data_IF_468155680860
#
_entry.id   IF_468155680860
#
_cell.length_a   1.000
_cell.length_b   1.000
_cell.length_c   1.000
_cell.angle_alpha   90.00
_cell.angle_beta   90.00
_cell.angle_gamma   90.00
#
_symmetry.space_group_name_H-M   'P 1'
#
loop_
_entity.id
_entity.type
_entity.pdbx_description
1 polymer ?
#
# COMPACT_ATOMS: atom_id res chain seq x y z
N UNK A 1 1.11 9.75 -5.27
CA UNK A 1 2.24 10.05 -4.37
C UNK A 1 3.50 11.30 -5.09
N UNK A 2 3.48 10.39 -6.21
CA UNK A 2 4.36 12.02 -6.99
C UNK A 2 2.85 13.42 -7.66
N UNK A 3 2.07 13.51 -7.98
CA UNK A 3 1.20 14.58 -8.03
C UNK A 3 0.55 14.90 -6.39
N UNK A 4 1.27 16.20 -6.03
CA UNK A 4 1.01 17.06 -4.90
C UNK A 4 -0.39 18.28 -5.16
N UNK A 5 -0.70 18.30 -6.71
CA UNK A 5 -1.97 19.05 -7.34
C UNK A 5 -3.22 18.41 -6.31
N UNK A 6 -3.43 17.56 -6.16
CA UNK A 6 -4.80 16.71 -5.78
C UNK A 6 -4.77 16.96 -4.51
N UNK A 7 -4.26 16.83 -3.71
CA UNK A 7 -4.40 18.08 -1.95
C UNK A 7 -4.40 19.18 -2.15
N UNK A 8 -3.58 19.79 -3.17
CA UNK A 8 -3.74 20.98 -2.92
C UNK A 8 -4.70 21.46 -3.58
N UNK A 9 -5.51 21.44 -4.87
CA UNK A 9 -6.95 21.45 -5.54
C UNK A 9 -8.09 20.99 -4.52
N UNK A 10 -7.93 19.78 -4.06
CA UNK A 10 -9.13 19.69 -2.80
C UNK A 10 -9.23 20.70 -1.79
N UNK A 11 -7.85 21.09 -1.14
CA UNK A 11 -8.11 21.81 0.09
C UNK A 11 -8.29 23.31 -0.44
N UNK A 12 -8.29 23.54 -1.33
CA UNK A 12 -8.41 25.06 -2.28
C UNK A 12 -10.00 24.72 -2.59
N UNK A 13 -10.44 24.08 -2.54
CA UNK A 13 -12.16 23.93 -3.17
C UNK A 13 -12.62 23.72 -1.83
N UNK A 14 -12.55 23.12 -0.57
CA UNK A 14 -12.73 23.24 0.87
C UNK A 14 -13.09 24.34 1.34
N UNK A 15 -12.06 24.95 1.25
CA UNK A 15 -11.90 26.68 1.80
C UNK A 15 -13.11 27.50 0.43
N UNK A 16 -13.13 27.00 -0.74
CA UNK A 16 -14.06 28.25 -1.46
C UNK A 16 -15.72 27.89 -1.21
N UNK A 17 -15.80 26.84 -0.68
CA UNK A 17 -17.03 26.09 -1.24
C UNK A 17 -17.39 26.66 0.47
N UNK A 18 -16.83 26.12 1.75
CA UNK A 18 -17.07 26.96 2.78
C UNK A 18 -17.10 28.62 2.60
N UNK A 19 -16.67 29.39 2.27
CA UNK A 19 -16.78 30.89 2.27
C UNK A 19 -17.91 30.96 1.47
N UNK A 20 -18.67 30.18 0.35
CA UNK A 20 -19.49 31.01 -0.65
C UNK A 20 -20.80 30.36 0.34
N UNK A 21 -20.46 29.35 0.87
CA UNK A 21 -21.79 28.96 1.72
C UNK A 21 -22.19 30.00 2.97
N UNK A 22 -21.03 30.82 3.07
CA UNK A 22 -21.46 32.00 4.56
C UNK A 22 -21.74 33.12 3.71
N UNK A 23 -21.26 33.29 2.51
CA UNK A 23 -22.07 34.17 1.56
C UNK A 23 -23.55 34.16 0.61
N UNK A 24 -24.05 33.63 1.49
CA UNK A 24 -25.55 32.90 0.23
C UNK A 24 -25.13 32.91 -1.09
N UNK A 25 -23.93 32.89 -1.80
CA UNK A 25 -24.22 32.62 -3.15
C UNK A 25 -25.03 30.88 -3.62
N UNK A 26 -25.66 31.23 -4.03
CA UNK A 26 -26.65 30.05 -4.36
C UNK A 26 -26.08 29.43 -5.34
N UNK A 27 -24.75 28.45 -5.43
CA UNK A 27 -24.39 27.52 -6.29
C UNK A 27 -25.11 26.46 -6.53
N UNK A 28 -25.39 25.36 -7.74
CA UNK A 28 -26.44 24.54 -7.80
C UNK A 28 -26.16 23.50 -7.10
N UNK A 29 -26.74 23.01 -5.95
CA UNK A 29 -26.83 22.37 -4.83
C UNK A 29 -26.72 20.75 -4.64
N UNK A 30 -26.61 20.40 -6.36
CA UNK A 30 -26.91 18.71 -6.79
C UNK A 30 -25.73 18.33 -7.09
N UNK A 31 -24.73 18.96 -7.10
CA UNK A 31 -23.22 18.30 -7.27
C UNK A 31 -22.66 18.78 -6.10
N UNK A 32 -22.66 19.20 -5.39
CA UNK A 32 -21.71 19.86 -4.00
C UNK A 32 -21.28 18.81 -3.34
N UNK A 33 -20.29 18.30 -3.04
CA UNK A 33 -19.43 17.55 -2.32
C UNK A 33 -20.38 17.89 -0.78
N UNK A 34 -20.90 17.28 0.12
CA UNK A 34 -21.36 17.59 1.52
C UNK A 34 -20.15 17.13 2.27
N UNK A 35 -20.03 17.88 3.45
CA UNK A 35 -19.02 17.74 4.62
C UNK A 35 -18.62 16.46 5.09
N UNK A 36 -19.62 15.58 5.12
CA UNK A 36 -19.32 14.51 5.65
C UNK A 36 -18.17 13.46 4.87
N UNK A 37 -18.29 13.83 3.47
CA UNK A 37 -17.88 13.20 2.21
C UNK A 37 -16.65 13.71 2.26
N UNK A 38 -16.56 15.10 1.99
CA UNK A 38 -15.94 15.89 2.01
C UNK A 38 -14.06 15.59 3.21
N UNK A 39 -14.60 15.31 4.29
CA UNK A 39 -14.09 15.03 5.42
C UNK A 39 -12.83 13.35 5.00
N UNK A 40 -14.00 12.82 4.40
CA UNK A 40 -14.08 11.41 4.23
C UNK A 40 -12.62 11.09 3.34
N UNK A 41 -12.83 11.98 2.08
CA UNK A 41 -12.11 12.33 1.22
C UNK A 41 -10.67 12.94 1.46
N UNK A 42 -10.49 14.02 2.58
CA UNK A 42 -8.91 14.53 3.15
C UNK A 42 -8.78 13.32 3.37
N UNK A 43 -9.21 12.43 4.59
CA UNK A 43 -8.38 11.25 5.27
C UNK A 43 -7.69 10.42 3.99
N UNK A 44 -8.57 10.21 3.27
CA UNK A 44 -8.49 9.63 1.83
C UNK A 44 -6.58 10.22 1.44
N UNK A 45 -6.92 10.86 1.05
CA UNK A 45 -6.30 11.49 -0.26
C UNK A 45 -4.63 12.28 0.93
N UNK A 46 -4.79 12.15 2.09
CA UNK A 46 -4.25 12.48 3.19
C UNK A 46 -2.79 11.51 3.31
N UNK A 47 -3.18 10.20 3.04
CA UNK A 47 -2.60 9.05 3.22
C UNK A 47 -1.54 8.82 1.72
N UNK A 48 -0.60 8.10 1.94
CA UNK A 48 0.50 8.02 1.16
C UNK A 48 0.02 7.61 -0.11
N UNK A 49 -0.59 6.48 0.34
CA UNK A 49 -1.43 5.19 -0.64
C UNK A 49 -2.26 4.86 -0.59
N UNK A 50 -3.20 5.66 -1.00
CA UNK A 50 -4.49 5.86 -0.28
C UNK A 50 -5.21 4.40 -1.15
N UNK A 51 -5.45 4.15 -1.97
CA UNK A 51 -6.18 2.63 -2.39
C UNK A 51 -5.54 1.49 -1.46
N UNK A 52 -4.38 1.49 -1.23
CA UNK A 52 -3.28 0.43 -0.56
C UNK A 52 -4.22 0.73 0.40
N UNK A 53 -3.74 1.66 1.60
CA UNK A 53 -4.39 2.13 2.59
C UNK A 53 -5.85 1.49 2.88
N UNK A 54 -6.82 1.63 1.76
CA UNK A 54 -8.52 1.64 2.03
C UNK A 54 -8.61 -0.55 1.44
N UNK A 55 -7.22 -1.07 0.76
CA UNK A 55 -7.60 -2.59 0.57
C UNK A 55 -6.79 -3.01 1.96
N UNK A 56 -5.71 -2.26 2.75
CA UNK A 56 -5.52 -3.26 3.91
C UNK A 56 -6.71 -3.22 5.22
N UNK A 57 -7.36 -1.83 4.95
CA UNK A 57 -8.44 -1.80 5.84
C UNK A 57 -9.40 -2.77 5.63
N UNK A 58 -10.26 -2.90 4.54
CA UNK A 58 -10.76 -4.30 3.53
C UNK A 58 -10.55 -5.41 4.15
N UNK A 59 -9.27 -6.02 4.10
CA UNK A 59 -8.64 -7.39 4.21
C UNK A 59 -8.69 -7.53 5.61
N UNK A 60 -8.24 -6.50 6.88
CA UNK A 60 -8.40 -6.41 8.30
C UNK A 60 -9.62 -6.53 8.45
N UNK A 61 -10.31 -5.51 8.01
CA UNK A 61 -12.31 -6.00 7.92
C UNK A 61 -12.62 -7.47 7.87
N UNK A 62 -12.40 -8.01 6.82
CA UNK A 62 -12.85 -9.18 6.16
C UNK A 62 -12.10 -10.47 7.20
N UNK A 63 -10.82 -9.80 7.84
CA UNK A 63 -11.09 -11.47 8.84
C UNK A 63 -11.35 -10.69 10.36
N UNK A 64 -11.20 -9.92 10.53
CA UNK A 64 -12.38 -8.96 11.73
C UNK A 64 -13.75 -9.96 11.89
N UNK A 65 -14.53 -9.79 10.45
CA UNK A 65 -15.71 -10.39 10.10
C UNK A 65 -16.11 -11.64 10.38
N UNK A 66 -15.14 -12.70 9.84
CA UNK A 66 -14.99 -13.83 9.72
C UNK A 66 -14.11 -14.78 10.52
N UNK A 67 -14.70 -14.23 11.88
CA UNK A 67 -14.04 -15.48 13.17
C UNK A 67 -13.90 -16.46 13.20
N UNK A 68 -14.62 -17.48 12.22
CA UNK A 68 -14.86 -18.71 12.11
C UNK A 68 -13.73 -19.33 11.40
N UNK A 69 -13.11 -18.57 10.23
CA UNK A 69 -12.43 -18.62 9.41
C UNK A 69 -10.50 -18.44 10.11
N UNK A 70 -9.74 -19.38 9.97
CA UNK A 70 -8.18 -19.38 10.28
C UNK A 70 -7.73 -18.04 9.56
N UNK A 71 -7.01 -17.21 10.97
CA UNK A 71 -6.48 -16.24 9.77
C UNK A 71 -5.04 -16.57 8.75
N UNK A 72 -4.89 -18.00 9.52
CA UNK A 72 -3.57 -18.42 8.39
C UNK A 72 -3.93 -18.30 7.11
N UNK A 73 -5.35 -18.85 6.75
CA UNK A 73 -5.85 -19.05 5.59
C UNK A 73 -5.58 -17.62 4.13
N UNK A 74 -5.61 -16.63 5.07
CA UNK A 74 -6.27 -15.03 4.53
C UNK A 74 -4.48 -14.66 4.18
N UNK A 75 -3.89 -15.15 5.64
CA UNK A 75 -2.04 -14.65 5.60
C UNK A 75 -1.24 -16.02 4.88
N UNK A 76 -1.61 -17.23 4.93
CA UNK A 76 -0.93 -17.86 3.71
C UNK A 76 -1.18 -17.71 2.21
N UNK A 77 -2.26 -17.10 1.55
CA UNK A 77 -2.97 -17.22 0.47
C UNK A 77 -1.57 -15.91 0.34
N UNK A 78 -1.82 -14.60 1.04
CA UNK A 78 -1.05 -13.01 0.85
C UNK A 78 0.72 -13.47 0.71
N UNK A 79 0.89 -14.60 1.57
CA UNK A 79 2.78 -14.61 1.48
C UNK A 79 2.60 -15.54 0.85
N UNK A 80 1.71 -16.96 0.14
CA UNK A 80 1.82 -17.78 -0.86
C UNK A 80 2.02 -16.57 -2.39
N UNK A 81 1.38 -15.81 -2.62
CA UNK A 81 1.16 -14.79 -3.74
C UNK A 81 2.81 -14.52 -3.91
N UNK A 82 3.09 -13.34 -2.96
CA UNK A 82 4.61 -12.70 -2.22
C UNK A 82 5.51 -13.70 -2.69
N UNK A 83 6.00 -14.99 -2.42
CA UNK A 83 6.21 -15.59 -2.48
C UNK A 83 6.77 -16.26 -3.84
N UNK A 84 5.64 -16.36 -4.77
CA UNK A 84 5.33 -16.76 -6.07
C UNK A 84 6.42 -15.58 -7.28
N UNK A 85 5.50 -14.13 -6.72
CA UNK A 85 5.99 -12.96 -7.22
C UNK A 85 7.65 -12.93 -6.69
N UNK A 86 8.67 -13.28 -5.81
CA UNK A 86 9.53 -12.71 -5.50
C UNK A 86 10.56 -13.90 -6.64
N UNK A 87 10.16 -15.44 -6.08
CA UNK A 87 10.67 -16.88 -7.01
C UNK A 87 11.02 -16.03 -8.42
N UNK A 88 9.88 -15.17 -9.15
CA UNK A 88 9.37 -15.40 -10.29
C UNK A 88 10.61 -14.31 -10.81
N UNK A 89 10.38 -13.09 -9.80
CA UNK A 89 11.47 -12.08 -10.45
C UNK A 89 13.01 -12.29 -10.13
N UNK A 90 13.28 -13.21 -8.98
CA UNK A 90 14.64 -13.52 -8.42
C UNK A 90 15.20 -14.69 -9.19
N UNK A 91 14.41 -15.96 -9.37
CA UNK A 91 15.05 -16.72 -10.19
C UNK A 91 15.48 -16.53 -12.07
N UNK A 92 16.63 -16.40 -12.21
CA UNK A 92 17.19 -16.04 -13.59
C UNK A 92 16.04 -17.06 -15.06
N UNK A 93 15.86 -18.08 -14.51
CA UNK A 93 15.78 -18.81 -15.04
C UNK A 93 13.88 -18.57 -15.48
N UNK A 94 13.36 -17.89 -14.69
CA UNK A 94 12.33 -17.59 -14.87
C UNK A 94 11.73 -16.59 -15.63
N UNK A 95 12.95 -15.41 -14.79
CA UNK A 95 13.14 -14.24 -14.94
C UNK A 95 13.63 -14.08 -16.60
N UNK A 96 14.02 -15.08 -17.15
CA UNK A 96 14.30 -15.08 -19.00
C UNK A 96 13.09 -15.48 -19.58
N UNK A 97 11.99 -16.22 -19.00
CA UNK A 97 10.53 -16.70 -19.59
C UNK A 97 9.74 -15.31 -19.73
N UNK A 98 9.94 -14.36 -19.34
CA UNK A 98 9.19 -13.02 -19.41
C UNK A 98 9.63 -12.37 -20.25
N UNK A 99 8.92 -12.15 -21.12
CA UNK A 99 9.37 -11.55 -22.90
C UNK A 99 8.61 -9.88 -22.40
N UNK A 100 7.51 -9.49 -21.56
CA UNK A 100 7.43 -8.45 -21.40
C UNK A 100 8.05 -7.58 -20.09
N UNK A 101 8.31 -6.48 -20.56
CA UNK A 101 8.38 -5.56 -19.11
C UNK A 101 7.24 -5.58 -18.27
N UNK A 102 6.40 -5.05 -18.75
CA UNK A 102 5.12 -5.04 -17.77
C UNK A 102 4.83 -6.17 -16.89
N UNK A 103 5.28 -7.62 -17.09
CA UNK A 103 4.45 -8.50 -16.29
C UNK A 103 5.51 -8.63 -15.16
N UNK A 104 6.92 -7.88 -15.30
CA UNK A 104 8.08 -7.77 -14.65
C UNK A 104 7.55 -6.62 -13.63
N UNK A 105 6.82 -5.81 -13.88
CA UNK A 105 6.05 -4.98 -13.31
C UNK A 105 5.05 -4.84 -12.46
N UNK A 106 4.19 -5.56 -13.10
CA UNK A 106 3.06 -6.23 -12.05
C UNK A 106 3.48 -7.14 -11.50
N UNK A 107 4.28 -8.25 -11.40
CA UNK A 107 4.65 -9.15 -10.04
C UNK A 107 5.53 -8.10 -9.20
N UNK A 108 5.99 -7.07 -9.34
CA UNK A 108 6.27 -6.19 -8.52
C UNK A 108 5.59 -5.38 -7.70
N UNK A 109 4.38 -4.89 -8.26
CA UNK A 109 3.31 -4.66 -7.79
C UNK A 109 2.59 -5.23 -7.03
N UNK A 110 2.32 -6.44 -7.07
CA UNK A 110 1.77 -7.51 -6.93
C UNK A 110 2.34 -7.67 -5.36
N UNK A 111 3.40 -7.97 -5.62
CA UNK A 111 4.32 -8.65 -4.80
C UNK A 111 4.78 -7.55 -3.21
N UNK A 112 4.51 -6.21 -3.72
CA UNK A 112 4.60 -4.95 -2.25
C UNK A 112 3.10 -4.70 -2.37
N UNK A 113 2.10 -5.10 -2.78
CA UNK A 113 0.55 -5.11 -2.28
C UNK A 113 0.41 -6.20 -1.40
N UNK A 114 0.47 -7.36 -1.34
CA UNK A 114 0.06 -8.31 -1.37
C UNK A 114 1.54 -8.51 0.30
N UNK A 115 2.28 -7.74 1.02
CA UNK A 115 2.98 -7.75 1.50
C UNK A 115 2.47 -6.65 2.57
N UNK A 116 2.47 -5.47 1.85
CA UNK A 116 1.50 -4.66 2.80
C UNK A 116 0.47 -5.09 3.87
N UNK A 117 -1.00 -5.76 2.66
CA UNK A 117 -1.51 -6.83 3.15
C UNK A 117 -1.55 -7.41 4.39
N UNK A 118 -0.42 -8.24 3.86
CA UNK A 118 0.03 -9.57 5.12
C UNK A 118 0.49 -8.56 6.59
N UNK A 119 1.14 -7.63 6.16
CA UNK A 119 1.92 -6.69 7.55
C UNK A 119 0.73 -5.88 8.08
N UNK A 120 -0.38 -5.56 7.76
CA UNK A 120 -1.55 -5.20 8.59
C UNK A 120 -2.40 -6.34 9.27
N UNK A 121 -2.56 -7.55 8.41
CA UNK A 121 -3.27 -8.59 8.98
C UNK A 121 -2.77 -9.80 10.11
N UNK A 122 -1.26 -10.04 9.42
CA UNK A 122 -0.57 -10.90 10.45
C UNK A 122 -0.27 -10.48 11.60
N UNK A 123 -0.52 -11.18 12.94
CA UNK A 123 -0.59 -10.42 13.93
C UNK A 123 1.03 -9.91 14.51
N UNK A 124 1.91 -10.59 13.89
CA UNK A 124 3.12 -10.13 14.24
C UNK A 124 3.96 -9.32 13.10
N UNK A 125 2.95 -8.90 12.04
CA UNK A 125 3.66 -8.34 10.93
C UNK A 125 4.86 -9.30 9.45
N UNK A 126 4.63 -8.57 8.62
CA UNK A 126 5.50 -8.86 7.80
C UNK A 126 6.93 -9.16 8.32
N UNK A 127 7.09 -8.54 8.99
CA UNK A 127 8.71 -8.08 9.33
C UNK A 127 9.38 -8.54 10.81
N UNK A 128 8.55 -9.72 11.20
CA UNK A 128 9.46 -10.09 12.45
C UNK A 128 10.15 -11.85 11.47
N UNK A 129 11.07 -12.73 12.59
CA UNK A 129 11.37 -13.37 12.52
C UNK A 129 10.70 -14.88 11.67
N UNK A 130 9.87 -14.84 12.52
CA UNK A 130 8.64 -16.06 12.39
C UNK A 130 7.41 -15.90 11.33
N UNK A 131 7.97 -14.58 10.02
CA UNK A 131 7.19 -14.27 9.38
C UNK A 131 7.32 -15.03 8.14
N UNK A 132 5.95 -15.73 7.63
CA UNK A 132 6.46 -16.32 6.25
C UNK A 132 6.87 -15.47 5.07
N UNK A 133 7.26 -13.94 5.37
CA UNK A 133 7.27 -13.58 3.53
C UNK A 133 9.13 -13.47 4.11
N UNK A 134 9.76 -13.38 3.06
CA UNK A 134 11.11 -13.32 3.21
C UNK A 134 11.40 -11.44 2.26
N UNK A 135 11.03 -10.98 3.77
CA UNK A 135 11.43 -9.52 2.98
C UNK A 135 12.86 -8.81 3.30
N UNK A 136 13.74 -9.05 3.09
CA UNK A 136 15.65 -8.93 2.55
C UNK A 136 15.37 -9.49 1.38
N UNK A 137 14.59 -10.66 0.45
CA UNK A 137 14.89 -11.18 -0.79
C UNK A 137 14.03 -10.39 -1.64
N UNK A 138 12.61 -9.72 -1.02
CA UNK A 138 11.42 -8.82 -1.60
C UNK A 138 12.11 -7.65 -1.91
N UNK A 139 13.11 -6.72 -0.83
CA UNK A 139 13.55 -5.56 -1.12
C UNK A 139 14.81 -5.85 -1.85
N UNK A 140 15.67 -7.14 -1.79
CA UNK A 140 16.84 -6.87 -2.84
C UNK A 140 16.31 -6.78 -4.48
N UNK A 141 15.50 -7.74 -4.66
CA UNK A 141 14.88 -7.58 -6.05
C UNK A 141 14.10 -6.61 -6.59
N UNK A 142 13.37 -5.59 -5.57
CA UNK A 142 12.87 -4.58 -5.42
C UNK A 142 14.37 -3.42 -6.25
N UNK A 143 15.80 -3.23 -5.29
CA UNK A 143 16.74 -2.56 -5.03
C UNK A 143 17.26 -2.95 -6.50
N UNK A 144 17.18 -4.47 -7.31
CA UNK A 144 18.20 -4.47 -8.24
C UNK A 144 17.11 -3.84 -9.80
N UNK A 145 16.27 -3.36 -9.64
CA UNK A 145 15.57 -2.73 -10.84
C UNK A 145 16.18 -1.02 -10.74
N UNK A 146 15.69 -0.56 -12.09
CA UNK A 146 16.18 1.14 -11.99
C UNK A 146 15.38 1.47 -11.00
N UNK A 147 15.63 2.48 -10.28
CA UNK A 147 15.12 3.14 -9.78
C UNK A 147 13.93 4.08 -9.83
N UNK A 148 14.05 4.65 -10.99
CA UNK A 148 12.40 5.44 -11.80
C UNK A 148 11.36 4.49 -11.48
N UNK A 149 11.42 2.96 -11.61
CA UNK A 149 10.13 2.01 -11.85
C UNK A 149 9.94 1.84 -10.75
N UNK A 150 11.08 1.66 -9.41
CA UNK A 150 10.43 0.90 -8.21
C UNK A 150 10.40 2.06 -6.81
N UNK A 151 10.72 3.41 -7.14
CA UNK A 151 10.98 4.07 -6.06
C UNK A 151 9.52 4.42 -5.25
N UNK A 152 8.72 4.42 -5.97
CA UNK A 152 7.05 4.56 -5.76
C UNK A 152 6.63 3.40 -4.49
N UNK A 153 7.38 1.80 -5.28
CA UNK A 153 6.64 0.49 -3.94
C UNK A 153 7.70 0.85 -2.95
N UNK A 154 9.07 1.16 -3.13
CA UNK A 154 9.82 1.40 -1.75
C UNK A 154 9.15 2.16 -1.09
N UNK A 155 8.95 3.25 -1.48
CA UNK A 155 8.23 4.49 -0.52
C UNK A 155 6.69 3.91 0.04
N UNK A 156 6.04 2.85 -0.76
CA UNK A 156 4.64 2.41 0.23
C UNK A 156 5.34 1.44 0.96
N UNK A 157 6.59 0.75 1.19
CA UNK A 157 6.93 -0.43 2.02
C UNK A 157 7.42 0.57 2.91
N UNK A 158 8.24 1.94 3.12
CA UNK A 158 8.42 2.84 4.22
C UNK A 158 7.26 3.59 5.10
N UNK A 159 6.28 3.53 3.82
CA UNK A 159 5.23 4.88 4.50
C UNK A 159 3.71 3.98 5.09
N UNK A 160 3.55 2.67 4.34
CA UNK A 160 2.50 2.05 4.13
C UNK A 160 2.46 0.76 5.35
N UNK A 161 3.33 0.44 5.46
CA UNK A 161 3.79 -0.78 6.46
C UNK A 161 3.39 -0.31 8.23
N UNK A 162 2.98 -1.21 8.76
CA UNK A 162 2.49 -0.89 9.88
C UNK A 162 3.63 -1.27 11.30
N UNK A 163 4.29 -2.39 10.90
CA UNK A 163 5.37 -2.90 11.67
C UNK A 163 7.00 -2.77 11.43
N UNK A 164 6.98 -2.26 10.26
CA UNK A 164 8.33 -1.70 9.92
C UNK A 164 9.15 -0.79 11.15
N UNK A 165 8.41 -0.44 11.49
CA UNK A 165 9.26 0.79 12.28
C UNK A 165 9.25 -0.05 14.23
N UNK A 166 8.73 -1.30 14.36
CA UNK A 166 8.74 -2.18 15.52
C UNK A 166 9.91 -2.44 16.11
N UNK A 167 10.75 -2.18 17.81
CA UNK A 167 11.74 -2.74 17.90
C UNK A 167 12.34 -4.05 17.70
N UNK A 168 11.73 -5.08 17.44
CA UNK A 168 11.32 -6.23 16.88
C UNK A 168 12.05 -6.69 15.55
N UNK A 169 11.73 -5.38 15.03
CA UNK A 169 11.97 -5.47 13.46
C UNK A 169 13.30 -5.09 13.24
N UNK A 170 14.11 -6.52 12.22
CA UNK A 170 15.43 -6.07 12.12
C UNK A 170 16.06 -5.09 11.64
N UNK A 171 17.18 -4.46 12.00
CA UNK A 171 18.01 -3.10 11.63
C UNK A 171 18.54 -3.89 9.99
N UNK A 172 18.76 -4.49 10.06
CA UNK A 172 19.14 -4.78 8.67
C UNK A 172 18.37 -4.47 7.29
N UNK A 173 17.22 -4.88 7.76
CA UNK A 173 15.61 -4.87 6.88
C UNK A 173 15.55 -3.15 6.84
N UNK A 174 15.96 -2.52 8.47
CA UNK A 174 15.06 -0.92 7.88
C UNK A 174 16.51 -0.45 7.35
N UNK A 175 17.79 -0.53 7.28
CA UNK A 175 18.79 -0.22 6.50
C UNK A 175 18.52 -0.12 4.73
N UNK A 176 17.76 -1.12 4.14
CA UNK A 176 17.92 -1.42 3.15
C UNK A 176 16.30 -1.13 2.55
N UNK A 177 15.59 0.08 3.73
CA UNK A 177 14.42 1.05 3.39
C UNK A 177 15.03 2.71 3.42
N UNK A 178 16.34 2.57 4.59
CA UNK A 178 17.17 3.91 4.20
C UNK A 178 17.31 4.03 2.87
#
# INVERSE_FOLDING_TARGET
MTNPAIQNDFSYYRRTISRNRINNLQLDAESEVNNEMANRMSLFYAEATPMLKTLSNATTKFVSENKTLPIEDTTDCLSTMACVCRVMLETPEYRSRFTNTETLLFCMRVMVGVIILYDHVHPVGAFAKTSKIDMKGCIKVLKEQPSTSTEGLLNALRYTTRHLNDDTTSKQIRALLQ
#
